data_IF_421435044147
#
_entry.id   IF_421435044147
#
_cell.length_a   1.000
_cell.length_b   1.000
_cell.length_c   1.000
_cell.angle_alpha   90.00
_cell.angle_beta   90.00
_cell.angle_gamma   90.00
#
_symmetry.space_group_name_H-M   'P 1'
#
loop_
_entity.id
_entity.type
_entity.pdbx_description
1 polymer ?
#
# COMPACT_ATOMS: atom_id res chain seq x y z
N UNK A 1 -63.68 -21.86 -11.95
CA UNK A 1 -63.68 -20.54 -11.05
C UNK A 1 -62.68 -19.89 -10.36
N UNK A 2 -62.47 -18.98 -10.53
CA UNK A 2 -61.55 -18.21 -9.80
C UNK A 2 -60.04 -17.78 -10.42
N UNK A 3 -60.18 -16.80 -11.09
CA UNK A 3 -58.81 -16.24 -11.70
C UNK A 3 -58.08 -15.74 -10.09
N UNK A 4 -56.59 -15.99 -10.22
CA UNK A 4 -55.87 -15.09 -9.56
C UNK A 4 -55.00 -14.07 -10.13
N UNK A 5 -54.91 -12.80 -10.17
CA UNK A 5 -54.08 -12.27 -11.20
C UNK A 5 -52.55 -11.95 -10.60
N UNK A 6 -51.73 -11.81 -11.30
CA UNK A 6 -50.48 -11.37 -11.05
C UNK A 6 -50.17 -9.83 -11.29
N UNK A 7 -50.07 -9.42 -9.85
CA UNK A 7 -49.28 -8.20 -9.76
C UNK A 7 -47.95 -7.78 -10.29
N UNK A 8 -47.80 -6.86 -11.44
CA UNK A 8 -46.47 -6.90 -11.44
C UNK A 8 -46.08 -5.97 -10.61
N UNK A 9 -45.03 -5.48 -9.90
CA UNK A 9 -44.11 -5.07 -8.96
C UNK A 9 -43.30 -4.20 -10.11
N UNK A 10 -43.67 -2.99 -10.46
CA UNK A 10 -43.08 -1.73 -11.24
C UNK A 10 -41.83 -1.08 -10.42
N UNK A 11 -40.49 -1.71 -10.89
CA UNK A 11 -39.52 -0.84 -10.06
C UNK A 11 -39.78 0.87 -10.60
N UNK A 12 -39.96 1.53 -9.41
CA UNK A 12 -39.78 2.73 -9.54
C UNK A 12 -38.65 3.73 -9.09
N UNK A 13 -37.87 3.77 -9.69
CA UNK A 13 -36.75 4.48 -9.51
C UNK A 13 -36.65 6.20 -9.15
N UNK A 14 -36.85 6.12 -7.41
CA UNK A 14 -36.57 7.68 -6.98
C UNK A 14 -35.58 8.33 -7.07
N UNK A 15 -35.30 8.87 -8.53
CA UNK A 15 -34.02 10.16 -8.49
C UNK A 15 -34.79 11.40 -7.74
N UNK A 16 -34.31 11.51 -6.80
CA UNK A 16 -34.50 12.89 -5.79
C UNK A 16 -33.64 13.79 -6.62
N UNK A 17 -33.78 14.91 -7.00
CA UNK A 17 -32.97 15.86 -7.20
C UNK A 17 -32.53 16.41 -6.23
N UNK A 18 -31.31 16.89 -5.50
CA UNK A 18 -30.49 17.66 -5.12
C UNK A 18 -31.19 19.23 -5.09
N UNK A 19 -31.90 19.55 -4.03
CA UNK A 19 -32.27 20.85 -3.82
C UNK A 19 -31.06 21.86 -2.89
N UNK A 20 -30.92 22.34 -3.71
CA UNK A 20 -30.22 23.49 -2.88
C UNK A 20 -30.21 24.37 -1.57
N UNK A 21 -29.63 23.14 -0.79
CA UNK A 21 -29.67 23.85 0.91
C UNK A 21 -28.93 25.48 0.88
N UNK A 22 -29.89 26.39 0.64
CA UNK A 22 -28.50 27.74 0.64
C UNK A 22 -28.57 27.71 2.32
N UNK A 23 -27.09 28.12 2.42
CA UNK A 23 -26.38 28.00 3.55
C UNK A 23 -27.07 29.04 4.87
N UNK A 24 -26.74 28.13 6.21
CA UNK A 24 -26.98 28.54 7.44
C UNK A 24 -24.97 28.61 7.98
N UNK A 25 -24.56 29.99 7.81
CA UNK A 25 -23.30 29.96 8.43
C UNK A 25 -23.45 29.49 10.00
N UNK A 26 -23.08 28.69 9.85
CA UNK A 26 -22.71 28.29 11.51
C UNK A 26 -21.10 28.14 11.80
N UNK A 27 -20.79 29.75 12.11
CA UNK A 27 -19.96 30.12 12.69
C UNK A 27 -19.15 29.18 14.11
N UNK A 28 -18.66 28.10 14.18
CA UNK A 28 -17.54 26.78 15.02
C UNK A 28 -17.25 28.60 15.75
N UNK A 29 -17.23 28.72 16.78
CA UNK A 29 -16.37 29.70 17.69
C UNK A 29 -14.60 28.86 17.49
N UNK A 30 -13.51 29.30 17.10
CA UNK A 30 -12.07 29.16 17.18
C UNK A 30 -11.75 28.55 18.50
N UNK A 31 -11.53 27.29 19.15
CA UNK A 31 -10.65 27.47 19.88
C UNK A 31 -9.35 27.49 19.89
N UNK A 32 -8.51 28.71 19.81
CA UNK A 32 -7.17 28.60 19.71
C UNK A 32 -6.10 28.40 21.05
N UNK A 33 -6.88 27.14 22.03
CA UNK A 33 -6.07 26.58 22.71
C UNK A 33 -4.77 25.83 22.12
N UNK A 34 -3.71 26.94 22.04
CA UNK A 34 -2.30 26.47 21.95
C UNK A 34 -2.26 25.29 22.94
N UNK A 35 -2.53 24.33 23.30
CA UNK A 35 -1.99 23.05 23.51
C UNK A 35 -0.51 23.16 22.74
N UNK A 36 0.41 23.43 23.96
CA UNK A 36 1.56 23.53 23.70
C UNK A 36 2.45 21.74 24.48
N UNK A 37 1.67 20.65 23.94
CA UNK A 37 2.10 19.50 23.75
C UNK A 37 3.55 19.10 23.50
N UNK A 38 4.79 19.10 24.43
CA UNK A 38 6.24 18.76 23.29
C UNK A 38 5.79 17.39 22.86
N UNK A 39 6.13 18.47 21.10
CA UNK A 39 6.29 16.70 20.26
C UNK A 39 6.89 15.54 21.07
N UNK A 40 6.71 14.33 20.54
CA UNK A 40 7.47 13.41 21.47
C UNK A 40 8.61 13.26 20.48
N UNK A 41 9.36 13.08 21.60
CA UNK A 41 11.40 13.63 20.95
C UNK A 41 11.74 12.88 20.06
N UNK A 42 12.15 13.20 19.03
CA UNK A 42 12.78 12.48 17.72
C UNK A 42 13.84 11.96 18.41
N UNK A 43 13.76 10.46 17.58
CA UNK A 43 15.29 9.94 17.87
C UNK A 43 16.00 10.45 18.25
N UNK A 44 17.18 10.07 18.76
CA UNK A 44 18.45 10.72 18.84
C UNK A 44 19.26 10.15 17.55
N UNK A 45 19.68 11.54 16.97
CA UNK A 45 20.55 11.28 16.10
C UNK A 45 21.57 9.71 16.08
N UNK A 46 22.42 9.35 16.75
CA UNK A 46 22.87 7.97 16.98
C UNK A 46 21.70 6.53 17.04
N UNK A 47 20.46 6.75 17.58
CA UNK A 47 19.41 5.68 17.14
C UNK A 47 19.07 5.66 15.83
N UNK A 48 18.85 7.04 15.08
CA UNK A 48 18.84 7.37 13.57
C UNK A 48 20.10 6.52 12.97
N UNK A 49 20.85 6.71 12.73
CA UNK A 49 22.17 6.69 12.61
C UNK A 49 22.57 4.96 12.53
N UNK A 50 22.36 3.95 13.16
CA UNK A 50 22.22 3.22 13.80
C UNK A 50 21.01 2.26 13.00
N UNK A 51 20.05 2.70 13.09
CA UNK A 51 18.88 2.08 12.20
C UNK A 51 19.30 2.14 10.52
N UNK A 52 19.76 3.23 10.27
CA UNK A 52 20.51 3.03 8.91
C UNK A 52 21.88 2.01 8.71
N UNK A 53 22.13 2.18 9.59
CA UNK A 53 23.64 1.36 9.85
C UNK A 53 23.16 -0.25 9.47
N UNK A 54 21.90 -0.37 10.21
CA UNK A 54 21.42 -1.84 10.66
C UNK A 54 20.64 -2.19 8.86
N UNK A 55 20.39 -1.23 8.08
CA UNK A 55 19.76 -1.52 6.81
C UNK A 55 20.60 -2.03 5.59
N UNK A 56 21.86 -1.21 5.96
CA UNK A 56 23.03 -2.09 5.02
C UNK A 56 23.11 -3.26 5.17
N UNK A 57 22.74 -3.63 6.47
CA UNK A 57 23.05 -5.20 6.68
C UNK A 57 22.12 -6.40 5.91
N UNK A 58 20.74 -5.66 5.66
CA UNK A 58 20.07 -6.68 5.09
C UNK A 58 20.15 -7.07 3.75
N UNK A 59 21.07 -5.95 2.89
CA UNK A 59 21.19 -5.76 1.28
C UNK A 59 22.40 -6.21 1.16
N UNK A 60 23.34 -6.91 1.95
CA UNK A 60 25.06 -6.88 1.51
C UNK A 60 24.90 -7.66 -0.06
N UNK A 61 26.18 -6.69 -0.59
CA UNK A 61 26.14 -6.56 -2.49
C UNK A 61 25.47 -5.75 -2.56
N UNK A 62 24.09 -4.94 -2.44
CA UNK A 62 23.51 -4.47 -3.28
C UNK A 62 24.16 -3.00 -3.36
N UNK A 63 23.31 -2.30 -4.57
CA UNK A 63 24.07 -1.14 -4.48
C UNK A 63 22.68 0.16 -4.00
N UNK A 64 22.83 1.00 -3.64
CA UNK A 64 21.86 1.66 -2.98
C UNK A 64 22.08 3.21 -3.78
N UNK A 65 20.76 4.13 -4.28
CA UNK A 65 20.86 5.23 -4.73
C UNK A 65 19.30 6.41 -4.72
N UNK A 66 19.24 7.32 -4.17
CA UNK A 66 18.56 8.09 -4.31
C UNK A 66 18.30 9.24 -6.33
N UNK A 67 17.09 8.20 -6.53
CA UNK A 67 16.76 8.58 -7.90
C UNK A 67 16.05 9.82 -7.65
N UNK A 68 16.03 10.73 -8.24
CA UNK A 68 15.06 11.98 -8.45
C UNK A 68 14.07 11.62 -9.41
N UNK A 69 12.94 11.84 -9.78
CA UNK A 69 11.60 11.48 -10.65
C UNK A 69 11.42 13.14 -10.38
N UNK A 70 10.34 13.52 -11.05
CA UNK A 70 9.42 14.11 -11.45
C UNK A 70 8.89 15.08 -10.15
N UNK A 71 8.60 14.18 -9.62
CA UNK A 71 7.22 14.18 -8.59
C UNK A 71 8.19 13.85 -6.88
N UNK A 72 9.57 13.45 -7.14
CA UNK A 72 9.86 12.75 -5.47
C UNK A 72 11.14 12.58 -5.78
N UNK A 73 11.74 11.75 -4.86
CA UNK A 73 13.46 11.50 -4.89
C UNK A 73 13.12 10.16 -4.50
N UNK A 74 13.05 9.24 -4.77
CA UNK A 74 12.75 7.83 -4.57
C UNK A 74 14.40 6.72 -4.06
N UNK A 75 14.21 6.41 -2.81
CA UNK A 75 15.56 5.28 -2.37
C UNK A 75 14.95 4.39 -3.00
N UNK A 76 16.04 4.06 -3.78
CA UNK A 76 16.46 2.15 -3.64
C UNK A 76 17.25 1.59 -3.77
N UNK A 77 17.40 0.30 -3.25
CA UNK A 77 18.26 -0.43 -3.12
C UNK A 77 18.38 -1.82 -4.52
N UNK A 78 19.16 -2.00 -5.12
CA UNK A 78 19.67 -2.49 -6.22
C UNK A 78 20.45 -3.67 -6.43
N UNK A 79 20.32 -4.43 -7.03
CA UNK A 79 21.49 -5.92 -7.19
C UNK A 79 20.84 -6.75 -7.83
N UNK A 80 21.99 -8.11 -8.05
CA UNK A 80 21.40 -9.31 -8.33
C UNK A 80 21.47 -9.31 -10.01
N UNK A 81 21.14 -11.04 -10.69
CA UNK A 81 21.50 -10.74 -11.67
C UNK A 81 20.46 -11.09 -12.67
N UNK A 82 20.19 -10.95 -14.29
CA UNK A 82 18.84 -11.05 -14.57
C UNK A 82 18.13 -10.39 -15.52
N UNK A 83 16.42 -11.09 -15.57
CA UNK A 83 15.76 -9.71 -16.45
C UNK A 83 14.89 -9.16 -14.51
N UNK A 84 14.83 -7.81 -14.78
CA UNK A 84 14.49 -6.38 -13.99
C UNK A 84 13.08 -6.96 -13.32
N UNK A 85 13.39 -6.99 -11.98
CA UNK A 85 12.18 -7.23 -11.22
C UNK A 85 12.04 -5.72 -10.01
N UNK A 86 10.65 -5.37 -10.09
CA UNK A 86 11.11 -4.17 -9.79
C UNK A 86 10.19 -4.99 -8.39
N UNK A 87 10.74 -4.43 -6.50
CA UNK A 87 9.50 -4.92 -5.69
C UNK A 87 9.29 -3.44 -4.81
N UNK A 88 7.85 -3.99 -4.57
CA UNK A 88 7.15 -2.49 -3.60
C UNK A 88 6.94 -2.86 -2.50
N UNK A 89 6.98 -2.36 -1.33
CA UNK A 89 5.98 -2.54 0.18
C UNK A 89 5.11 -1.55 0.23
N UNK A 90 4.45 -2.30 1.36
CA UNK A 90 2.83 -1.76 1.89
C UNK A 90 3.32 -0.63 3.47
N UNK A 91 2.50 -0.24 3.97
CA UNK A 91 2.16 -0.42 5.24
C UNK A 91 2.05 -1.61 6.22
N UNK A 92 3.02 -1.62 7.39
CA UNK A 92 3.67 0.15 8.14
C UNK A 92 5.26 -0.69 7.78
N UNK A 93 5.22 -0.88 6.52
CA UNK A 93 6.92 -1.54 6.04
C UNK A 93 7.51 -0.17 5.16
N UNK A 94 8.60 -0.93 4.99
CA UNK A 94 9.72 0.24 3.98
C UNK A 94 10.26 -1.02 2.67
N UNK A 95 11.16 -0.43 1.77
CA UNK A 95 12.26 -1.83 0.80
C UNK A 95 12.19 -2.64 1.90
N UNK A 96 12.88 -2.50 3.35
CA UNK A 96 13.00 -3.33 3.82
C UNK A 96 12.36 -4.99 4.48
N UNK A 97 11.48 -4.47 3.65
CA UNK A 97 10.51 -6.11 3.50
C UNK A 97 11.00 -6.98 3.52
N UNK A 98 11.59 -6.60 1.95
CA UNK A 98 12.19 -7.46 1.25
C UNK A 98 13.08 -8.60 1.75
N UNK A 99 14.21 -7.89 2.42
CA UNK A 99 15.49 -8.23 3.16
C UNK A 99 15.48 -10.14 2.64
N UNK A 100 14.25 -10.82 3.63
CA UNK A 100 14.60 -12.53 3.21
C UNK A 100 14.67 -12.75 2.06
N UNK A 101 13.91 -12.42 1.12
CA UNK A 101 13.70 -12.71 -0.15
C UNK A 101 14.24 -12.27 -1.32
N UNK A 102 14.53 -11.60 -1.35
CA UNK A 102 16.14 -10.81 -1.76
C UNK A 102 17.09 -11.40 -2.55
N UNK A 103 17.87 -12.43 -1.16
CA UNK A 103 19.28 -13.23 -1.84
C UNK A 103 18.39 -14.23 -2.77
N UNK A 104 17.50 -14.96 -2.15
CA UNK A 104 16.79 -15.66 -3.50
C UNK A 104 16.66 -15.25 -4.33
N UNK A 105 16.08 -14.68 -4.65
CA UNK A 105 15.58 -13.64 -6.32
C UNK A 105 16.54 -13.40 -6.99
N UNK A 106 17.64 -12.75 -6.43
CA UNK A 106 18.39 -11.85 -6.54
C UNK A 106 19.67 -13.38 -8.15
N UNK A 107 19.30 -14.30 -6.95
CA UNK A 107 20.07 -15.37 -7.91
C UNK A 107 19.41 -15.23 -9.42
N UNK A 108 18.16 -14.67 -9.81
CA UNK A 108 17.58 -14.73 -10.94
C UNK A 108 17.32 -13.88 -11.71
N UNK A 109 17.17 -12.66 -10.76
CA UNK A 109 16.71 -11.48 -11.27
C UNK A 109 17.35 -10.23 -11.30
N UNK A 110 17.52 -9.10 -11.87
CA UNK A 110 17.95 -8.09 -11.33
C UNK A 110 17.07 -7.28 -10.46
N UNK A 111 17.40 -6.78 -8.66
CA UNK A 111 16.17 -6.47 -8.21
C UNK A 111 16.36 -4.80 -8.26
N UNK A 112 14.91 -4.31 -8.37
CA UNK A 112 14.93 -2.65 -7.83
C UNK A 112 14.22 -2.93 -6.49
N UNK A 113 14.87 -2.39 -5.50
CA UNK A 113 13.68 -2.53 -4.08
C UNK A 113 13.81 -0.92 -3.73
N UNK A 114 12.62 -0.43 -3.78
CA UNK A 114 12.16 0.73 -3.78
C UNK A 114 11.33 1.40 -2.90
N UNK A 115 11.54 2.45 -2.22
CA UNK A 115 10.53 2.76 -1.18
C UNK A 115 9.64 3.69 -1.65
N UNK A 116 8.52 3.38 -1.71
CA UNK A 116 7.26 4.22 -1.99
C UNK A 116 7.44 5.40 -1.68
N UNK A 117 7.01 7.08 -2.67
CA UNK A 117 7.16 8.47 -2.11
C UNK A 117 6.23 8.20 -1.29
N UNK A 118 7.15 9.49 0.27
CA UNK A 118 5.82 9.43 1.53
C UNK A 118 6.87 8.23 2.42
N UNK A 119 7.74 6.91 1.92
CA UNK A 119 7.55 6.29 2.46
C UNK A 119 8.85 6.20 3.03
N UNK A 120 9.31 5.12 3.85
CA UNK A 120 10.86 4.55 3.60
C UNK A 120 12.00 6.31 4.11
N UNK A 121 12.96 5.83 3.35
CA UNK A 121 14.23 7.40 2.86
C UNK A 121 13.96 7.67 1.86
N UNK A 122 12.79 7.36 0.73
CA UNK A 122 12.22 8.28 0.03
C UNK A 122 11.82 9.43 0.50
N UNK A 123 11.39 11.13 -0.51
CA UNK A 123 11.18 12.15 -0.32
C UNK A 123 9.98 12.46 0.48
N UNK A 124 9.68 13.46 0.89
CA UNK A 124 7.71 13.73 1.35
C UNK A 124 7.35 14.63 0.81
N UNK A 125 7.60 14.49 -0.28
CA UNK A 125 6.80 16.19 -0.23
C UNK A 125 5.37 16.76 -0.07
N UNK A 126 4.73 17.80 -0.58
CA UNK A 126 3.51 18.31 -0.02
C UNK A 126 2.66 17.79 -0.80
N UNK A 127 1.21 17.12 -0.08
CA UNK A 127 0.21 16.56 -0.89
C UNK A 127 -0.40 17.26 -2.11
N UNK A 128 -0.88 18.65 -1.97
CA UNK A 128 -1.23 19.30 -2.94
C UNK A 128 -3.07 19.30 -1.60
N UNK A 129 -3.60 20.46 -2.62
CA UNK A 129 -5.44 20.43 -2.20
C UNK A 129 -6.11 19.19 -2.77
N UNK A 130 -5.74 18.72 -3.65
CA UNK A 130 -6.62 17.51 -4.72
C UNK A 130 -5.80 16.34 -3.85
N UNK A 131 -4.92 15.83 -3.23
CA UNK A 131 -4.42 14.90 -2.67
C UNK A 131 -3.32 14.40 -4.12
N UNK A 132 -3.24 14.73 -5.05
CA UNK A 132 -2.64 13.99 -6.51
C UNK A 132 -1.59 13.54 -6.48
N UNK A 133 -0.39 14.48 -5.18
CA UNK A 133 1.03 14.05 -5.31
C UNK A 133 1.15 12.98 -4.79
N UNK A 134 -0.24 12.03 -4.20
CA UNK A 134 -0.16 10.59 -3.26
C UNK A 134 -0.91 9.62 -4.14
N UNK A 135 -2.03 10.15 -5.31
CA UNK A 135 -2.35 9.29 -5.74
C UNK A 135 -1.62 8.15 -6.63
N UNK A 136 -2.11 7.05 -6.64
CA UNK A 136 -1.38 5.78 -6.96
C UNK A 136 -0.73 5.67 -8.48
N UNK A 137 -1.39 7.07 -9.29
CA UNK A 137 -0.66 7.70 -10.45
C UNK A 137 0.47 8.25 -10.32
N UNK A 138 0.61 9.05 -9.85
CA UNK A 138 1.84 10.24 -9.48
C UNK A 138 2.82 8.97 -8.64
N UNK A 139 2.57 7.93 -8.31
CA UNK A 139 3.17 7.23 -7.08
C UNK A 139 3.86 5.78 -8.25
N UNK A 140 3.14 5.61 -9.39
CA UNK A 140 3.55 5.19 -10.57
C UNK A 140 4.39 5.29 -11.11
N UNK A 141 4.12 7.19 -11.80
CA UNK A 141 4.94 7.33 -12.62
C UNK A 141 6.57 7.41 -12.51
N UNK A 142 6.74 7.46 -10.73
CA UNK A 142 7.98 7.56 -9.82
C UNK A 142 8.46 6.17 -10.15
N UNK A 143 7.59 5.22 -10.06
CA UNK A 143 8.68 4.24 -10.21
C UNK A 143 8.46 3.27 -12.05
N UNK A 144 8.16 4.37 -12.63
CA UNK A 144 8.58 4.30 -13.93
C UNK A 144 9.58 4.66 -14.20
N UNK A 145 9.66 5.74 -14.05
CA UNK A 145 10.83 6.70 -13.94
C UNK A 145 12.04 6.30 -13.12
N UNK A 146 12.01 5.31 -12.01
CA UNK A 146 13.02 4.70 -11.47
C UNK A 146 13.69 3.42 -12.26
N UNK A 147 12.86 3.13 -12.91
CA UNK A 147 13.21 1.85 -13.67
C UNK A 147 13.64 2.25 -14.86
N UNK A 148 13.38 3.39 -15.93
CA UNK A 148 13.81 4.40 -16.89
C UNK A 148 15.26 4.63 -16.25
N UNK A 149 15.42 5.47 -15.16
CA UNK A 149 16.44 5.64 -14.83
C UNK A 149 17.68 4.57 -15.05
N UNK A 150 17.65 3.70 -14.48
CA UNK A 150 18.39 2.61 -14.25
C UNK A 150 18.64 1.65 -15.58
N UNK A 151 18.04 1.80 -16.98
CA UNK A 151 18.13 1.81 -17.61
C UNK A 151 17.22 0.10 -18.42
N UNK A 152 15.71 0.24 -17.43
CA UNK A 152 14.85 -0.92 -17.91
C UNK A 152 13.81 -0.50 -18.57
N UNK A 153 13.64 -0.40 -19.50
CA UNK A 153 12.40 -0.33 -20.07
C UNK A 153 11.09 -1.27 -19.74
N UNK A 154 11.72 -2.36 -19.53
CA UNK A 154 9.91 -3.43 -19.54
C UNK A 154 10.94 -4.06 -18.44
N UNK A 155 9.96 -4.47 -17.32
CA UNK A 155 10.57 -4.62 -15.96
C UNK A 155 9.00 -6.30 -15.51
N UNK A 156 9.49 -7.14 -14.91
CA UNK A 156 7.99 -7.29 -14.04
C UNK A 156 8.14 -7.28 -12.86
N UNK A 157 6.90 -6.94 -12.05
CA UNK A 157 6.68 -6.29 -10.50
C UNK A 157 5.76 -7.34 -9.87
N UNK A 158 6.56 -7.03 -8.25
CA UNK A 158 5.43 -7.35 -7.45
C UNK A 158 5.51 -6.19 -6.68
N UNK A 159 4.54 -6.86 -5.79
CA UNK A 159 3.75 -5.53 -4.81
C UNK A 159 3.28 -6.14 -3.42
N UNK A 160 3.26 -5.49 -2.85
CA UNK A 160 2.47 -5.95 -1.68
C UNK A 160 1.68 -4.38 -0.97
N UNK A 161 0.37 -4.94 -0.37
CA UNK A 161 -0.41 -3.64 -0.25
C UNK A 161 -0.43 -2.32 -0.76
N UNK A 162 -0.11 -1.35 -0.19
CA UNK A 162 -0.12 0.08 -0.87
C UNK A 162 1.13 -0.16 -2.17
N UNK A 163 2.16 -0.64 -1.90
CA UNK A 163 2.67 -1.18 -3.28
C UNK A 163 2.15 -1.47 -4.42
N UNK A 164 1.16 -2.73 -4.02
CA UNK A 164 0.29 -3.38 -5.04
C UNK A 164 -0.80 -2.32 -5.52
N UNK A 165 -1.48 -1.36 -4.90
CA UNK A 165 -2.20 -0.44 -5.35
C UNK A 165 -1.81 0.43 -6.89
N UNK A 166 -0.14 1.11 -5.82
CA UNK A 166 0.48 1.67 -6.81
C UNK A 166 0.76 0.56 -8.40
N UNK A 167 1.03 -0.81 -7.63
CA UNK A 167 1.54 -1.27 -9.29
C UNK A 167 0.05 -1.66 -10.23
N UNK A 168 -1.29 -2.05 -9.45
CA UNK A 168 -2.12 -2.20 -10.26
C UNK A 168 -2.27 -1.17 -11.35
N UNK A 169 -2.31 0.27 -10.21
CA UNK A 169 -2.38 1.72 -11.22
C UNK A 169 -1.19 1.49 -12.75
N UNK A 170 -0.25 0.99 -12.19
CA UNK A 170 1.02 1.07 -13.38
C UNK A 170 0.77 0.18 -14.31
N UNK A 171 -0.35 -1.09 -13.72
CA UNK A 171 -0.31 -1.47 -15.27
C UNK A 171 -1.57 -1.15 -16.29
N UNK A 172 -2.11 -0.29 -15.82
CA UNK A 172 -3.35 0.24 -16.61
C UNK A 172 -2.68 1.50 -17.17
N UNK A 173 -1.98 2.28 -16.90
CA UNK A 173 -1.28 3.57 -17.35
C UNK A 173 -0.24 2.84 -18.28
N UNK A 174 0.40 2.68 -17.69
CA UNK A 174 1.90 1.99 -18.09
C UNK A 174 1.88 0.01 -18.78
N UNK A 175 0.95 0.26 -19.60
CA UNK A 175 0.80 -1.64 -19.83
C UNK A 175 2.39 -1.90 -20.53
N UNK A 176 2.36 -1.08 -21.32
CA UNK A 176 3.62 -1.38 -22.45
C UNK A 176 4.91 -1.92 -21.50
N UNK A 177 5.42 -1.18 -20.36
CA UNK A 177 5.98 -1.59 -19.33
C UNK A 177 6.18 -2.75 -18.57
N UNK A 178 5.30 -3.54 -18.35
CA UNK A 178 5.06 -4.83 -17.13
C UNK A 178 4.91 -5.77 -18.03
N UNK A 179 6.03 -6.59 -17.96
CA UNK A 179 5.81 -7.90 -18.58
C UNK A 179 5.10 -9.16 -17.79
N UNK A 180 4.99 -8.73 -16.37
CA UNK A 180 4.46 -9.53 -15.71
C UNK A 180 3.98 -8.30 -14.07
N UNK A 181 3.32 -9.23 -13.47
CA UNK A 181 2.65 -8.45 -12.00
C UNK A 181 1.91 -9.65 -11.19
N UNK A 182 2.86 -9.23 -9.85
CA UNK A 182 2.17 -10.24 -8.72
C UNK A 182 1.92 -9.42 -7.93
N UNK A 183 0.52 -9.34 -7.05
CA UNK A 183 0.16 -8.69 -5.61
C UNK A 183 0.23 -9.37 -4.98
N UNK A 184 0.26 -8.99 -4.10
CA UNK A 184 0.27 -9.65 -2.11
C UNK A 184 -0.68 -8.84 -1.78
N UNK A 185 -1.42 -9.65 -1.32
CA UNK A 185 -2.87 -9.25 0.05
C UNK A 185 -3.62 -8.22 -0.13
N UNK A 186 -3.99 -8.21 -1.23
CA UNK A 186 -5.28 -6.64 -1.71
C UNK A 186 -5.93 -7.26 -2.53
N UNK A 187 -7.33 -6.75 -2.53
CA UNK A 187 -8.16 -6.40 -3.86
C UNK A 187 -8.70 -5.26 -4.29
N UNK A 188 -8.73 -4.96 -5.47
CA UNK A 188 -8.98 -3.50 -5.85
C UNK A 188 -9.43 -2.41 -4.92
N UNK A 189 -8.48 -1.11 -4.77
CA UNK A 189 -9.21 -0.24 -3.87
C UNK A 189 -10.73 0.27 -4.19
N UNK A 190 -11.15 0.63 -5.48
CA UNK A 190 -12.55 0.77 -5.70
C UNK A 190 -13.33 0.00 -5.23
N UNK A 191 -13.09 -1.25 -5.63
CA UNK A 191 -13.58 -2.62 -4.81
C UNK A 191 -14.17 -1.76 -2.86
N UNK A 192 -12.82 -2.06 -2.60
CA UNK A 192 -13.26 -1.94 -0.94
C UNK A 192 -14.10 -0.89 -0.68
N UNK A 193 -14.12 0.54 -1.50
CA UNK A 193 -14.80 1.75 -1.05
C UNK A 193 -16.27 1.31 -1.43
N UNK A 194 -16.33 0.64 -2.51
CA UNK A 194 -17.69 0.26 -2.97
C UNK A 194 -18.72 -0.78 -2.37
N UNK A 195 -17.54 -1.86 -1.29
CA UNK A 195 -18.23 -2.43 -0.86
C UNK A 195 -18.04 -2.62 0.97
N UNK A 196 -17.91 -1.39 1.04
CA UNK A 196 -17.32 -1.02 3.04
C UNK A 196 -18.41 -2.20 3.74
N UNK A 197 -18.17 -2.78 4.59
CA UNK A 197 -19.37 -3.16 5.48
C UNK A 197 -18.93 -3.11 6.93
N UNK A 198 -19.57 -3.32 8.10
CA UNK A 198 -19.36 -2.94 9.39
C UNK A 198 -17.94 -3.96 9.99
N UNK A 199 -17.72 -4.83 9.40
CA UNK A 199 -16.51 -6.01 9.31
C UNK A 199 -15.16 -5.43 8.98
N UNK A 200 -15.51 -4.71 7.42
CA UNK A 200 -14.53 -3.82 6.52
C UNK A 200 -13.70 -2.63 7.80
N UNK A 201 -14.51 -1.96 8.00
CA UNK A 201 -14.45 -0.79 8.70
C UNK A 201 -13.83 -1.13 10.35
N UNK A 202 -14.50 -1.87 10.63
CA UNK A 202 -13.68 -2.38 11.94
C UNK A 202 -12.00 -3.19 12.10
N UNK A 203 -12.07 -4.06 10.62
CA UNK A 203 -10.47 -4.52 10.94
C UNK A 203 -9.70 -3.18 10.00
N UNK A 204 -10.26 -2.47 9.00
CA UNK A 204 -9.50 -1.63 8.23
C UNK A 204 -9.33 0.06 8.90
N UNK A 205 -9.56 0.03 10.44
CA UNK A 205 -9.93 1.30 11.23
C UNK A 205 -9.48 2.51 10.60
N UNK A 206 -8.36 1.79 10.32
CA UNK A 206 -7.18 2.64 9.79
C UNK A 206 -7.13 3.48 8.80
N UNK A 207 -8.20 3.17 7.41
CA UNK A 207 -8.42 3.35 6.56
C UNK A 207 -9.21 4.96 6.82
N UNK A 208 -10.35 4.78 7.30
CA UNK A 208 -11.54 5.83 8.30
C UNK A 208 -10.86 6.96 8.97
N UNK A 209 -9.61 6.38 9.32
CA UNK A 209 -9.06 7.50 10.79
C UNK A 209 -8.07 8.44 9.60
N UNK A 210 -7.20 7.66 9.04
CA UNK A 210 -5.78 8.08 8.17
C UNK A 210 -6.65 9.43 7.28
N UNK A 211 -7.77 9.55 6.89
CA UNK A 211 -8.66 10.07 5.73
C UNK A 211 -9.19 10.92 6.25
N UNK A 212 -8.83 11.55 7.63
CA UNK A 212 -9.57 12.76 8.65
C UNK A 212 -8.81 13.97 7.87
N UNK A 213 -10.04 15.15 8.41
CA UNK A 213 -8.64 16.33 8.12
C UNK A 213 -7.61 16.54 8.80
N UNK A 214 -6.72 16.80 8.44
CA UNK A 214 -5.21 17.55 9.45
C UNK A 214 -6.00 18.62 10.57
N UNK A 215 -5.19 18.98 11.66
CA UNK A 215 -4.15 17.61 12.30
C UNK A 215 -4.66 16.39 12.73
N UNK A 216 -5.74 15.91 12.57
CA UNK A 216 -6.13 15.09 14.11
C UNK A 216 -5.97 13.30 13.82
N UNK A 217 -6.04 12.68 12.53
CA UNK A 217 -4.66 11.64 12.12
C UNK A 217 -3.41 12.11 12.45
N UNK A 218 -2.75 12.97 12.10
CA UNK A 218 -1.30 13.01 12.44
C UNK A 218 -0.75 13.54 13.88
N UNK A 219 -1.52 14.17 14.35
CA UNK A 219 -1.14 14.35 16.36
C UNK A 219 -1.67 12.61 16.70
N UNK A 220 -2.78 11.97 16.01
CA UNK A 220 -3.07 11.31 16.79
C UNK A 220 -1.93 9.35 16.52
N UNK A 221 -1.27 9.64 15.83
CA UNK A 221 -0.32 8.65 14.86
C UNK A 221 0.62 9.21 15.83
N UNK A 222 1.42 10.23 15.52
CA UNK A 222 2.74 11.18 16.43
C UNK A 222 2.66 10.72 17.68
N UNK A 223 1.81 10.98 18.43
CA UNK A 223 1.44 10.37 20.08
C UNK A 223 1.94 8.88 20.41
N UNK A 224 1.15 8.37 19.13
CA UNK A 224 0.88 6.72 19.27
C UNK A 224 1.85 5.76 18.41
N UNK A 225 3.14 6.23 17.83
CA UNK A 225 3.50 5.56 16.36
C UNK A 225 3.82 4.73 16.79
N UNK A 226 4.60 3.98 17.96
CA UNK A 226 5.23 2.51 18.27
C UNK A 226 3.70 2.13 18.48
N UNK A 227 2.75 2.57 19.53
CA UNK A 227 1.47 1.61 19.54
C UNK A 227 0.35 0.93 18.56
N UNK A 228 0.90 2.08 17.44
CA UNK A 228 -0.17 2.42 15.92
C UNK A 228 0.81 0.76 15.50
N UNK A 229 2.35 0.88 15.17
CA UNK A 229 2.89 -0.26 14.17
C UNK A 229 2.89 -1.49 14.69
N UNK A 230 2.73 -1.54 16.42
CA UNK A 230 2.82 -2.94 16.58
C UNK A 230 1.08 -3.59 16.55
N UNK A 231 0.12 -2.63 16.86
CA UNK A 231 -0.93 -2.78 16.51
C UNK A 231 -1.14 -3.41 14.80
N UNK A 232 -0.78 -2.77 14.22
CA UNK A 232 -1.20 -3.12 12.64
C UNK A 232 -0.45 -4.54 12.53
N UNK A 233 0.76 -4.88 13.03
CA UNK A 233 1.65 -6.21 12.85
C UNK A 233 1.46 -7.12 13.59
N UNK A 234 0.56 -7.06 14.43
CA UNK A 234 -0.04 -7.97 15.25
C UNK A 234 -1.41 -8.43 14.72
N UNK A 235 -2.14 -7.61 14.42
CA UNK A 235 -3.04 -7.44 13.62
C UNK A 235 -3.74 -8.30 12.93
N UNK A 236 -2.30 -7.92 11.28
CA UNK A 236 -2.73 -7.70 9.95
C UNK A 236 -1.56 -9.16 9.63
N UNK A 237 -0.55 -9.43 10.67
CA UNK A 237 0.16 -10.77 10.77
C UNK A 237 -0.76 -11.89 11.41
N UNK A 238 -2.07 -12.00 11.46
CA UNK A 238 -2.65 -12.61 12.08
C UNK A 238 -2.29 -13.62 13.34
N UNK A 239 -1.63 -12.35 14.57
CA UNK A 239 -1.50 -13.08 15.75
C UNK A 239 -2.12 -12.27 17.15
N UNK A 240 -2.44 -12.46 17.72
CA UNK A 240 -3.17 -12.15 19.05
C UNK A 240 -1.65 -11.02 19.66
N UNK A 241 -2.42 -9.83 19.84
CA UNK A 241 -1.25 -8.73 20.80
C UNK A 241 -0.74 -9.37 21.85
N UNK A 242 0.65 -9.47 21.86
CA UNK A 242 1.16 -9.92 22.65
C UNK A 242 2.71 -8.59 23.14
N UNK A 243 3.56 -8.82 24.46
CA UNK A 243 4.32 -8.19 24.87
C UNK A 243 5.85 -8.48 23.44
N UNK A 244 5.94 -7.11 23.57
CA UNK A 244 7.38 -7.28 22.70
C UNK A 244 6.94 -6.78 20.81
N UNK A 245 7.11 -7.67 20.24
CA UNK A 245 7.32 -7.59 18.77
C UNK A 245 6.88 -8.68 18.21
N UNK A 246 5.74 -9.24 16.85
CA UNK A 246 5.67 -10.21 16.50
C UNK A 246 6.77 -11.13 16.08
N UNK A 247 7.00 -12.55 16.46
CA UNK A 247 8.24 -13.32 16.39
C UNK A 247 8.90 -13.45 15.16
N UNK A 248 7.97 -13.21 13.89
CA UNK A 248 8.71 -13.21 12.61
C UNK A 248 8.79 -11.94 12.20
N UNK A 249 8.99 -10.77 12.88
CA UNK A 249 9.75 -9.47 12.38
C UNK A 249 10.92 -9.53 13.55
N UNK A 250 11.96 -9.41 12.57
CA UNK A 250 13.72 -8.78 13.40
C UNK A 250 13.14 -7.75 13.92
N UNK A 251 14.33 -7.59 14.90
CA UNK A 251 14.35 -6.37 15.89
C UNK A 251 14.88 -5.41 15.00
N UNK A 252 15.99 -5.45 14.11
CA UNK A 252 16.51 -4.99 13.34
C UNK A 252 15.33 -4.22 11.97
N UNK A 253 14.55 -4.84 11.74
CA UNK A 253 13.57 -4.53 10.47
C UNK A 253 12.69 -3.26 11.69
N UNK A 254 12.35 -3.95 12.56
CA UNK A 254 10.84 -3.29 13.42
C UNK A 254 11.67 -2.19 13.93
N UNK A 255 12.96 -1.90 13.94
CA UNK A 255 13.86 -0.59 14.13
C UNK A 255 13.60 0.47 13.46
N UNK A 256 13.86 0.08 12.14
CA UNK A 256 13.48 0.93 10.67
C UNK A 256 12.25 1.18 10.30
N UNK A 257 11.58 0.38 10.70
CA UNK A 257 9.48 0.56 10.39
C UNK A 257 9.65 1.59 11.39
N UNK A 258 9.72 1.86 12.97
CA UNK A 258 9.46 2.62 13.49
C UNK A 258 10.13 3.75 13.37
N UNK A 259 11.71 4.06 13.36
CA UNK A 259 12.16 4.79 12.79
C UNK A 259 11.24 6.03 11.29
N UNK A 260 10.77 5.59 10.80
CA UNK A 260 9.95 5.71 9.29
C UNK A 260 8.46 6.30 10.20
N UNK A 261 7.63 5.44 11.25
CA UNK A 261 6.55 5.75 12.01
C UNK A 261 6.70 6.81 12.70
N UNK A 262 7.97 7.42 13.41
CA UNK A 262 8.55 8.47 14.23
C UNK A 262 8.44 9.59 13.61
N UNK A 263 8.83 9.85 12.05
CA UNK A 263 8.87 11.22 11.45
C UNK A 263 8.01 11.36 11.23
N UNK A 264 7.70 12.67 11.70
CA UNK A 264 5.96 13.48 11.73
C UNK A 264 6.22 14.04 10.16
N UNK A 265 7.05 13.96 9.23
CA UNK A 265 7.19 13.57 7.81
C UNK A 265 6.28 12.74 7.22
N UNK A 266 6.86 11.51 7.53
CA UNK A 266 6.07 10.43 6.72
C UNK A 266 4.51 9.79 7.19
N UNK A 267 4.35 10.58 8.55
CA UNK A 267 2.91 10.59 9.30
C UNK A 267 2.35 11.05 8.13
N UNK A 268 2.47 12.55 8.02
CA UNK A 268 1.56 13.22 7.24
C UNK A 268 1.37 12.84 5.64
N UNK A 269 2.80 12.35 5.02
CA UNK A 269 2.86 11.62 3.81
C UNK A 269 1.89 10.67 4.26
N UNK A 270 2.25 9.45 4.86
CA UNK A 270 0.78 8.42 4.94
C UNK A 270 -0.40 8.81 4.76
N UNK A 271 -0.95 9.78 5.89
CA UNK A 271 -2.13 10.55 6.01
C UNK A 271 -2.56 10.94 4.38
N UNK A 272 -1.72 11.55 3.39
CA UNK A 272 -1.86 12.05 2.22
C UNK A 272 -2.28 10.88 1.30
N UNK A 273 -1.29 10.38 1.37
CA UNK A 273 -1.48 8.55 0.57
C UNK A 273 -2.94 8.15 0.92
N UNK A 274 -3.62 8.05 1.85
CA UNK A 274 -5.16 7.59 2.06
C UNK A 274 -5.87 9.04 1.88
N UNK A 275 -5.91 9.86 2.06
CA UNK A 275 -6.39 10.91 1.34
C UNK A 275 -6.57 10.60 -0.42
N UNK A 276 -5.80 10.45 -0.62
CA UNK A 276 -5.49 10.50 -2.01
C UNK A 276 -6.37 9.18 -2.71
N UNK A 277 -5.85 8.03 -1.93
CA UNK A 277 -7.08 6.82 -1.96
C UNK A 277 -8.46 7.02 -1.87
N UNK A 278 -8.72 7.68 -1.27
CA UNK A 278 -10.39 7.82 -0.55
C UNK A 278 -10.75 8.71 -1.69
N UNK A 279 -9.85 9.37 -2.72
CA UNK A 279 -10.65 10.79 -3.32
C UNK A 279 -10.54 10.74 -4.98
N UNK A 280 -8.88 11.11 -5.01
CA UNK A 280 -8.65 11.40 -6.42
C UNK A 280 -8.37 9.74 -6.98
N UNK A 281 -8.06 9.13 -6.23
CA UNK A 281 -7.52 7.44 -7.13
C UNK A 281 -9.02 7.17 -6.87
N UNK A 282 -10.17 7.41 -6.48
CA UNK A 282 -11.63 6.55 -6.55
C UNK A 282 -11.80 7.33 -7.98
N UNK A 283 -11.67 8.37 -8.35
CA UNK A 283 -11.94 9.21 -9.50
C UNK A 283 -11.56 8.36 -11.00
N UNK A 284 -9.68 8.19 -10.69
CA UNK A 284 -9.19 7.20 -11.63
C UNK A 284 -9.81 5.90 -11.76
N UNK A 285 -9.76 5.70 -11.11
CA UNK A 285 -10.46 3.96 -11.20
C UNK A 285 -11.93 3.92 -11.38
N UNK A 286 -12.40 4.77 -11.41
CA UNK A 286 -13.90 5.08 -11.98
C UNK A 286 -14.35 5.08 -13.21
N UNK A 287 -13.44 6.48 -13.54
CA UNK A 287 -12.96 6.31 -15.17
C UNK A 287 -12.13 5.36 -15.47
N UNK A 288 -11.61 4.49 -15.52
CA UNK A 288 -10.97 3.86 -16.04
C UNK A 288 -11.54 1.71 -15.21
N UNK A 289 -12.87 1.77 -15.71
CA UNK A 289 -13.69 0.41 -14.62
C UNK A 289 -13.44 -0.33 -15.90
N UNK A 290 -13.45 0.05 -17.03
CA UNK A 290 -13.53 -0.97 -18.49
C UNK A 290 -11.91 -1.50 -18.66
N UNK A 291 -11.39 -0.88 -18.08
CA UNK A 291 -9.47 -1.07 -18.61
C UNK A 291 -9.34 -2.41 -17.68
N UNK A 292 -8.22 -2.98 -18.23
CA UNK A 292 -7.83 -4.43 -17.56
C UNK A 292 -6.40 -4.75 -17.89
N UNK A 293 -5.49 -4.79 -16.74
CA UNK A 293 -4.56 -5.42 -16.55
C UNK A 293 -4.65 -6.19 -17.67
N UNK A 294 -3.14 -6.16 -18.81
CA UNK A 294 -2.51 -6.52 -19.96
C UNK A 294 -1.74 -7.83 -19.66
N UNK A 295 -0.71 -7.57 -18.71
CA UNK A 295 0.14 -8.78 -18.40
C UNK A 295 -0.48 -10.11 -17.57
N UNK A 296 0.05 -11.08 -17.51
CA UNK A 296 -0.51 -11.91 -16.91
C UNK A 296 0.10 -11.25 -15.07
N UNK A 297 -1.10 -11.46 -14.45
CA UNK A 297 -1.66 -11.19 -12.92
C UNK A 297 -1.10 -12.24 -11.97
N UNK A 298 -0.15 -13.04 -11.00
CA UNK A 298 -0.50 -13.33 -9.99
C UNK A 298 -0.95 -13.01 -8.60
N UNK A 299 -1.65 -13.31 -7.85
CA UNK A 299 -2.62 -12.57 -6.68
C UNK A 299 -2.11 -14.03 -5.65
N UNK A 300 -1.54 -13.54 -4.97
CA UNK A 300 -0.83 -14.27 -3.60
C UNK A 300 -1.64 -13.61 -2.31
N UNK A 301 -2.56 -14.27 -1.79
CA UNK A 301 -2.83 -13.54 -0.24
C UNK A 301 -3.33 -14.26 1.13
N UNK A 302 -3.21 -13.51 2.01
CA UNK A 302 -3.32 -14.52 3.55
C UNK A 302 -4.54 -15.23 3.65
N UNK A 303 -4.56 -16.50 3.50
CA UNK A 303 -5.47 -17.22 3.97
C UNK A 303 -6.19 -17.05 5.38
N UNK A 304 -5.34 -16.62 6.60
CA UNK A 304 -5.87 -16.00 8.06
C UNK A 304 -6.71 -14.46 7.57
N UNK A 305 -6.16 -13.70 6.14
CA UNK A 305 -6.10 -12.46 6.44
C UNK A 305 -7.76 -12.32 6.13
N UNK A 306 -8.15 -10.85 5.85
CA UNK A 306 -9.92 -10.14 5.64
C UNK A 306 -9.81 -10.15 4.99
N UNK A 307 -8.84 -10.32 3.82
CA UNK A 307 -9.34 -10.24 2.24
C UNK A 307 -9.90 -11.71 1.71
N UNK A 308 -9.49 -12.63 2.64
CA UNK A 308 -10.26 -14.03 2.39
C UNK A 308 -11.48 -14.12 2.78
N UNK A 309 -11.59 -13.59 3.57
CA UNK A 309 -12.79 -13.58 4.07
C UNK A 309 -14.13 -12.87 3.40
N UNK A 310 -13.39 -11.92 3.07
CA UNK A 310 -14.38 -10.78 2.97
C UNK A 310 -14.83 -10.85 1.60
N UNK A 311 -13.82 -11.18 0.56
CA UNK A 311 -13.69 -11.47 -1.09
C UNK A 311 -14.16 -12.60 -1.58
N UNK A 312 -14.61 -12.81 -2.76
CA UNK A 312 -13.69 -13.87 -3.73
C UNK A 312 -12.45 -13.01 -4.68
N UNK A 313 -11.63 -13.30 -4.28
CA UNK A 313 -10.35 -12.30 -4.11
C UNK A 313 -9.97 -12.76 -6.01
N UNK A 314 -9.93 -13.59 -6.51
CA UNK A 314 -9.25 -14.44 -8.00
C UNK A 314 -10.45 -13.59 -8.50
N UNK A 315 -12.41 -13.91 -8.12
CA UNK A 315 -13.14 -13.30 -8.90
C UNK A 315 -13.46 -11.93 -8.73
N UNK A 316 -12.78 -11.03 -8.23
CA UNK A 316 -12.36 -9.89 -7.95
C UNK A 316 -11.79 -8.80 -9.08
N UNK A 317 -9.94 -9.63 -8.75
CA UNK A 317 -9.24 -9.43 -10.12
C UNK A 317 -9.36 -10.42 -11.33
N UNK A 318 -10.44 -10.91 -11.43
CA UNK A 318 -10.62 -11.01 -12.94
C UNK A 318 -11.84 -9.71 -13.37
N UNK A 319 -12.17 -9.34 -12.90
CA UNK A 319 -12.87 -8.15 -13.48
C UNK A 319 -11.67 -7.03 -13.58
N UNK A 320 -10.63 -6.99 -13.01
CA UNK A 320 -9.79 -6.01 -13.63
C UNK A 320 -8.36 -6.53 -14.14
N UNK A 321 -8.36 -7.62 -14.46
CA UNK A 321 -7.28 -8.07 -15.14
C UNK A 321 -7.54 -9.01 -16.50
N UNK A 322 -6.82 -9.40 -17.96
CA UNK A 322 -7.40 -10.61 -18.37
C UNK A 322 -6.92 -11.81 -18.15
N UNK A 323 -5.78 -12.23 -17.68
CA UNK A 323 -4.97 -13.27 -17.41
C UNK A 323 -5.09 -13.32 -15.57
N UNK A 324 -5.66 -13.90 -14.43
CA UNK A 324 -5.54 -14.33 -13.37
C UNK A 324 -4.90 -15.13 -12.56
N UNK A 325 -4.06 -15.90 -12.14
CA UNK A 325 -3.78 -17.00 -11.59
C UNK A 325 -3.35 -16.59 -10.11
N UNK A 326 -3.63 -17.56 -9.23
CA UNK A 326 -3.24 -17.44 -7.72
C UNK A 326 -3.56 -17.89 -6.49
N UNK A 327 -3.42 -18.19 -5.57
CA UNK A 327 -4.02 -19.02 -4.43
C UNK A 327 -4.08 -18.13 -2.36
N UNK A 328 -4.90 -18.47 -2.04
CA UNK A 328 -4.31 -17.90 -0.61
C UNK A 328 -3.10 -18.83 0.16
N UNK A 329 -2.30 -18.42 0.83
CA UNK A 329 -1.02 -19.25 1.59
C UNK A 329 -1.80 -19.05 3.73
N UNK A 330 -1.08 -19.90 3.97
CA UNK A 330 -1.34 -20.31 5.03
C UNK A 330 -0.30 -18.68 5.98
N UNK A 331 -0.37 -17.85 5.76
CA UNK A 331 0.11 -16.75 6.66
C UNK A 331 -0.57 -15.36 7.03
N UNK A 332 -0.55 -15.11 8.07
CA UNK A 332 -0.98 -13.49 7.53
C UNK A 332 -0.82 -12.14 6.50
N UNK A 333 -0.93 -11.34 7.02
CA UNK A 333 -0.75 -9.93 5.64
C UNK A 333 0.68 -10.11 5.14
N UNK A 334 1.55 -10.16 5.73
CA UNK A 334 2.90 -10.35 5.57
C UNK A 334 3.70 -10.62 4.78
N UNK A 335 3.43 -11.88 4.24
CA UNK A 335 3.81 -12.84 3.30
C UNK A 335 4.89 -13.34 3.00
N UNK A 336 5.72 -12.09 2.62
CA UNK A 336 7.31 -12.16 2.45
C UNK A 336 7.96 -12.54 3.55
N UNK A 337 7.75 -12.06 4.78
CA UNK A 337 8.30 -11.99 6.02
C UNK A 337 7.75 -13.29 6.78
N UNK A 338 6.58 -13.82 6.82
CA UNK A 338 6.37 -14.68 7.79
C UNK A 338 6.93 -16.24 7.36
N UNK A 339 6.56 -16.40 5.60
CA UNK A 339 6.87 -17.69 5.11
C UNK A 339 7.83 -17.68 3.54
N UNK A 340 8.81 -16.61 3.93
CA UNK A 340 9.65 -16.22 2.80
C UNK A 340 9.98 -17.86 1.88
N UNK A 341 10.48 -18.50 2.35
CA UNK A 341 10.74 -19.91 0.78
C UNK A 341 9.64 -20.04 0.06
N UNK A 342 8.14 -20.35 1.17
CA UNK A 342 7.06 -20.70 0.53
C UNK A 342 6.97 -19.94 -0.78
N UNK A 343 6.70 -18.75 -0.25
CA UNK A 343 6.32 -17.38 -0.71
C UNK A 343 7.33 -17.40 -2.22
N UNK A 344 8.72 -18.06 -2.01
CA UNK A 344 9.49 -18.07 -3.12
C UNK A 344 9.13 -18.49 -4.31
N UNK A 345 8.69 -20.11 -3.58
CA UNK A 345 8.79 -20.74 -4.36
C UNK A 345 7.28 -20.69 -5.22
N UNK A 346 6.40 -20.13 -4.79
CA UNK A 346 5.00 -19.75 -5.48
C UNK A 346 5.08 -18.51 -6.58
N UNK A 347 6.42 -17.59 -6.42
CA UNK A 347 6.83 -16.69 -7.31
C UNK A 347 7.43 -17.39 -8.36
N UNK A 348 8.68 -17.94 -8.10
CA UNK A 348 9.64 -18.21 -9.32
C UNK A 348 9.18 -19.10 -10.44
N UNK A 349 8.47 -19.39 -10.21
CA UNK A 349 7.84 -20.12 -11.60
C UNK A 349 7.20 -19.01 -12.70
N UNK A 350 5.97 -18.43 -11.88
CA UNK A 350 5.36 -17.49 -12.41
C UNK A 350 6.36 -16.21 -13.38
N UNK A 351 7.30 -15.80 -12.24
CA UNK A 351 8.46 -15.00 -12.73
C UNK A 351 9.10 -15.81 -14.11
N UNK A 352 9.37 -16.68 -13.91
CA UNK A 352 10.26 -17.53 -15.41
C UNK A 352 9.46 -17.73 -16.69
N UNK A 353 8.24 -18.07 -16.79
CA UNK A 353 7.21 -18.51 -17.36
C UNK A 353 7.18 -17.12 -18.36
#
# INVERSE_FOLDING_TARGET
MANHSRREFAQKSLFLPLGSIAGDNVSWPSPLLAISSPLPALLAPEAMAAAKASDRKFFEGFKRDQIKTSGATINVVYGGQGSPLLLLHGIPETHVLWRKVAPALAQNFTLVIADLRGYGDSSKPPGGADHFAYSKRAMAQDQVQVMEHLGFRKFAVVAHDRGGRVAHRMALDHADRLTRLAILDIVPTYKCYQTVSKEFATIFFHWFMLVQPPPFPETMLGNSAELFLKTMLFRLGGEEPGQGIPQWVEQAAYNDYLRCFRDPAAIRALCEDYRAAASIDLTHDAADLNKKVQCPLLVLWSEKGPFHRLYDVLGTWRERANQVSGRALAAGHFLPEQIPEQWVSELKPFLAA
#
